data_IF_898160284543
#
_entry.id   IF_898160284543
#
_cell.length_a   1.000
_cell.length_b   1.000
_cell.length_c   1.000
_cell.angle_alpha   90.00
_cell.angle_beta   90.00
_cell.angle_gamma   90.00
#
_symmetry.space_group_name_H-M   'P 1'
#
loop_
_entity.id
_entity.type
_entity.pdbx_description
1 polymer ?
#
# COMPACT_ATOMS: atom_id res chain seq x y z
N UNK A 1 41.02 10.31 -45.64
CA UNK A 1 40.55 9.84 -46.71
C UNK A 1 39.42 10.87 -46.23
N UNK A 2 39.08 11.74 -47.28
CA UNK A 2 38.37 12.96 -47.17
C UNK A 2 36.44 12.87 -46.97
N UNK A 3 36.73 13.45 -45.61
CA UNK A 3 35.68 14.63 -45.19
C UNK A 3 34.10 14.80 -45.84
N UNK A 4 33.24 14.76 -44.59
CA UNK A 4 31.62 14.94 -45.17
C UNK A 4 30.95 15.54 -46.29
N UNK A 5 30.10 15.58 -46.70
CA UNK A 5 29.12 16.32 -47.44
C UNK A 5 28.12 16.43 -47.45
N UNK A 6 27.35 16.99 -46.98
CA UNK A 6 25.68 17.39 -46.62
C UNK A 6 25.19 17.40 -47.65
N UNK A 7 23.72 16.78 -47.85
CA UNK A 7 22.75 16.73 -48.87
C UNK A 7 21.79 17.35 -48.28
N UNK A 8 21.26 18.27 -47.96
CA UNK A 8 19.56 18.85 -47.59
C UNK A 8 18.54 18.38 -48.84
N UNK A 9 17.52 17.72 -48.43
CA UNK A 9 16.62 17.93 -49.61
C UNK A 9 15.09 18.20 -48.37
N UNK A 10 14.47 19.39 -48.77
CA UNK A 10 13.56 20.28 -48.40
C UNK A 10 12.60 18.87 -49.33
N UNK A 11 11.82 18.26 -48.49
CA UNK A 11 10.02 17.82 -49.01
C UNK A 11 9.19 18.48 -47.50
N UNK A 12 7.79 19.47 -48.44
CA UNK A 12 7.17 20.22 -47.91
C UNK A 12 5.67 18.84 -47.79
N UNK A 13 5.19 18.87 -46.61
CA UNK A 13 3.62 19.08 -46.34
C UNK A 13 2.77 18.35 -47.12
N UNK A 14 2.30 17.15 -46.50
CA UNK A 14 1.04 17.39 -46.87
C UNK A 14 0.05 16.59 -45.39
N UNK A 15 -0.99 17.22 -45.38
CA UNK A 15 -2.36 16.57 -44.87
C UNK A 15 -2.75 15.76 -44.09
N UNK A 16 -3.04 15.35 -42.71
CA UNK A 16 -4.08 15.08 -41.78
C UNK A 16 -5.28 14.30 -42.46
N UNK A 17 -5.35 12.94 -42.05
CA UNK A 17 -7.20 12.46 -41.68
C UNK A 17 -6.76 11.54 -40.11
N UNK A 18 -7.53 12.01 -39.39
CA UNK A 18 -7.73 11.30 -38.47
C UNK A 18 -9.01 10.56 -38.61
N UNK A 19 -8.51 9.26 -38.50
CA UNK A 19 -10.31 8.44 -38.59
C UNK A 19 -10.81 8.35 -36.79
N UNK A 20 -11.96 8.90 -36.82
CA UNK A 20 -12.50 8.99 -35.92
C UNK A 20 -14.15 8.17 -35.81
N UNK A 21 -13.83 6.58 -35.64
CA UNK A 21 -15.05 5.94 -35.54
C UNK A 21 -16.13 7.03 -34.21
N UNK A 22 -17.21 7.30 -35.16
CA UNK A 22 -18.70 7.52 -34.19
C UNK A 22 -19.48 6.33 -33.59
N UNK A 23 -19.56 6.39 -32.34
CA UNK A 23 -20.55 5.31 -32.30
C UNK A 23 -21.53 6.59 -30.67
N UNK A 24 -22.78 7.12 -31.43
CA UNK A 24 -23.81 8.07 -30.68
C UNK A 24 -24.67 6.93 -30.03
N UNK A 25 -25.36 6.78 -28.90
CA UNK A 25 -25.97 7.57 -28.22
C UNK A 25 -26.32 7.05 -26.16
N UNK A 26 -26.45 8.25 -25.33
CA UNK A 26 -26.94 9.57 -25.77
C UNK A 26 -26.51 10.78 -25.14
N UNK A 27 -27.25 11.67 -24.76
CA UNK A 27 -27.25 13.06 -24.10
C UNK A 27 -27.96 12.88 -22.84
N UNK A 28 -27.77 13.38 -21.59
CA UNK A 28 -27.91 13.94 -20.42
C UNK A 28 -27.26 14.84 -20.21
N UNK A 29 -27.28 16.38 -19.35
CA UNK A 29 -26.78 17.60 -18.95
C UNK A 29 -27.33 17.38 -17.96
N UNK A 30 -26.23 17.56 -16.76
CA UNK A 30 -25.94 17.62 -15.63
C UNK A 30 -24.35 17.80 -15.05
N UNK A 31 -24.44 18.82 -14.28
CA UNK A 31 -23.46 19.38 -14.35
C UNK A 31 -23.08 18.80 -12.47
N UNK A 32 -21.76 17.81 -12.30
CA UNK A 32 -21.64 17.55 -10.81
C UNK A 32 -19.80 17.44 -11.23
N UNK A 33 -19.46 17.87 -9.81
CA UNK A 33 -17.68 17.32 -9.52
C UNK A 33 -17.96 15.91 -9.03
N UNK A 34 -17.06 14.68 -9.33
CA UNK A 34 -16.98 13.51 -8.71
C UNK A 34 -15.65 13.14 -9.30
N UNK A 35 -14.79 12.69 -8.61
CA UNK A 35 -13.74 12.09 -8.38
C UNK A 35 -14.72 10.37 -8.20
N UNK A 36 -13.90 9.69 -9.42
CA UNK A 36 -14.24 8.15 -9.56
C UNK A 36 -13.90 7.41 -7.70
N UNK A 37 -14.89 7.65 -6.44
CA UNK A 37 -14.57 6.67 -5.43
C UNK A 37 -14.06 5.28 -5.78
N UNK A 38 -12.65 4.98 -5.89
CA UNK A 38 -12.84 3.34 -6.14
C UNK A 38 -13.41 3.02 -3.92
N UNK A 39 -14.37 2.20 -4.08
CA UNK A 39 -14.71 1.69 -3.21
C UNK A 39 -13.48 1.02 -1.82
N UNK A 40 -13.33 1.04 -1.31
CA UNK A 40 -12.12 0.71 -0.49
C UNK A 40 -12.77 -0.82 0.17
N UNK A 41 -11.79 -2.07 -0.33
CA UNK A 41 -12.40 -3.04 0.10
C UNK A 41 -12.67 -3.37 1.78
N UNK A 42 -13.17 -3.44 1.97
CA UNK A 42 -13.50 -3.40 3.66
C UNK A 42 -13.16 -4.80 3.79
N UNK A 43 -11.95 -5.28 4.10
CA UNK A 43 -12.17 -6.61 4.68
C UNK A 43 -12.59 -6.70 6.11
N UNK A 44 -13.39 -7.53 5.88
CA UNK A 44 -14.01 -7.58 7.73
C UNK A 44 -13.56 -8.11 8.63
N UNK A 45 -13.34 -7.26 9.25
CA UNK A 45 -12.78 -7.44 10.51
C UNK A 45 -13.63 -8.62 11.76
N UNK A 46 -13.05 -10.17 11.77
CA UNK A 46 -13.52 -10.85 12.40
C UNK A 46 -14.08 -9.89 14.02
N UNK A 47 -15.26 -9.61 13.87
CA UNK A 47 -16.08 -9.82 15.37
C UNK A 47 -15.77 -10.62 16.32
N UNK A 48 -14.91 -10.88 16.97
CA UNK A 48 -14.58 -11.53 17.85
C UNK A 48 -14.20 -10.82 19.51
N UNK A 49 -15.27 -11.25 20.33
CA UNK A 49 -14.67 -10.25 21.40
C UNK A 49 -14.10 -10.50 22.69
N UNK A 50 -12.90 -11.04 21.78
CA UNK A 50 -11.65 -11.32 22.74
C UNK A 50 -10.84 -10.55 22.77
N UNK A 51 -9.94 -10.30 23.51
CA UNK A 51 -8.62 -9.71 23.51
C UNK A 51 -7.15 -10.59 22.97
N UNK A 52 -6.68 -10.23 22.18
CA UNK A 52 -5.73 -10.56 21.80
C UNK A 52 -4.39 -10.99 22.45
N UNK A 53 -4.18 -12.42 22.29
CA UNK A 53 -2.90 -12.68 22.63
C UNK A 53 -1.65 -12.87 22.42
N UNK A 54 -0.35 -13.28 23.00
CA UNK A 54 0.96 -13.17 22.13
C UNK A 54 0.42 -14.52 21.30
N UNK A 55 0.65 -14.25 20.02
CA UNK A 55 0.99 -14.87 18.50
C UNK A 55 -0.43 -15.08 18.27
N UNK A 56 -1.63 -14.01 18.63
CA UNK A 56 -2.60 -14.36 17.50
C UNK A 56 -2.16 -13.21 16.56
N UNK A 57 -3.04 -13.12 15.43
CA UNK A 57 -2.77 -11.98 14.71
C UNK A 57 -3.33 -10.83 15.06
N UNK A 58 -3.35 -9.69 14.79
CA UNK A 58 -3.74 -8.37 14.92
C UNK A 58 -4.40 -7.80 13.11
N UNK A 59 -5.60 -6.83 13.16
CA UNK A 59 -5.98 -5.97 12.55
C UNK A 59 -4.53 -4.44 12.33
N UNK A 60 -4.45 -4.47 11.23
CA UNK A 60 -2.95 -3.65 10.66
C UNK A 60 -3.84 -2.52 11.05
N UNK A 61 -5.34 -1.74 11.23
CA UNK A 61 -5.72 -0.21 11.36
C UNK A 61 -5.64 -0.74 13.43
N UNK A 62 -5.60 -1.08 13.46
CA UNK A 62 -4.98 -1.60 15.37
C UNK A 62 -3.44 -1.25 15.58
N UNK A 63 -2.97 -1.15 14.72
CA UNK A 63 -1.11 -1.19 15.21
C UNK A 63 -0.63 0.10 14.58
N UNK A 64 -0.23 0.76 15.18
CA UNK A 64 0.76 1.94 15.07
C UNK A 64 2.44 1.09 14.70
N UNK A 65 2.16 1.42 12.85
CA UNK A 65 3.43 0.69 12.12
C UNK A 65 4.49 2.32 12.59
N UNK A 66 4.52 2.86 12.89
CA UNK A 66 5.81 3.88 13.96
C UNK A 66 6.13 3.20 14.83
N UNK A 67 5.44 2.67 16.04
CA UNK A 67 5.77 2.21 16.78
C UNK A 67 6.01 0.68 17.26
N UNK A 68 5.69 0.45 15.84
CA UNK A 68 5.64 -1.38 16.40
C UNK A 68 5.13 -1.71 17.35
N UNK A 69 3.39 -1.56 17.42
CA UNK A 69 2.68 -1.38 18.75
C UNK A 69 1.10 -2.13 18.82
N UNK A 70 0.58 -2.71 19.03
CA UNK A 70 -0.94 -3.22 18.87
C UNK A 70 -1.50 -1.99 19.96
N UNK A 71 -2.64 -1.14 19.34
CA UNK A 71 -3.14 0.15 20.11
C UNK A 71 -4.53 -0.42 20.55
N UNK A 72 -5.19 -1.54 20.33
CA UNK A 72 -6.51 -1.56 21.27
C UNK A 72 -7.60 -0.78 20.67
N UNK A 73 -7.31 0.12 19.89
CA UNK A 73 -8.47 1.18 18.96
C UNK A 73 -7.97 1.30 17.60
N UNK A 74 -8.66 1.97 17.07
CA UNK A 74 -8.61 2.20 15.38
C UNK A 74 -8.01 3.50 15.31
N UNK A 75 -6.92 3.21 14.68
CA UNK A 75 -5.47 4.42 14.15
C UNK A 75 -5.33 5.24 13.22
N UNK A 76 -4.88 5.81 13.05
CA UNK A 76 -4.81 7.44 11.74
C UNK A 76 -4.55 6.94 10.27
N UNK A 77 -5.26 6.59 9.48
CA UNK A 77 -5.05 6.15 8.32
C UNK A 77 -4.21 7.36 7.73
N UNK A 78 -3.12 7.03 6.98
CA UNK A 78 -1.81 7.55 6.13
C UNK A 78 -2.26 6.94 4.43
N UNK A 79 -2.51 7.39 3.81
CA UNK A 79 -2.41 6.77 2.40
C UNK A 79 -1.18 7.09 1.79
N UNK A 80 -0.03 6.46 1.29
CA UNK A 80 1.51 6.84 0.88
C UNK A 80 1.22 5.55 -0.79
N UNK A 81 1.72 6.12 -1.91
CA UNK A 81 1.71 5.14 -2.82
C UNK A 81 0.75 4.16 -3.13
N UNK A 82 -0.13 4.49 -2.98
CA UNK A 82 -1.20 3.44 -3.38
C UNK A 82 -1.78 2.55 -2.40
N UNK A 83 -0.97 2.49 -1.12
CA UNK A 83 -1.40 1.51 0.32
C UNK A 83 -1.92 2.40 1.10
N UNK A 84 -2.00 2.01 2.45
CA UNK A 84 -2.58 2.00 3.30
C UNK A 84 -1.90 1.70 4.71
N UNK A 85 -1.55 2.83 5.57
CA UNK A 85 -0.39 2.55 6.46
C UNK A 85 -1.60 3.06 7.75
N UNK A 86 -0.73 2.65 9.26
CA UNK A 86 -1.57 3.22 10.23
C UNK A 86 -0.64 3.32 11.32
N UNK A 87 -0.86 4.96 11.84
CA UNK A 87 -0.12 5.78 13.25
C UNK A 87 -1.00 6.62 14.37
N UNK A 88 -0.23 6.04 15.49
CA UNK A 88 -1.19 6.62 16.67
C UNK A 88 -1.74 7.91 16.89
N UNK A 89 -0.77 8.65 16.25
CA UNK A 89 -0.68 10.34 16.25
C UNK A 89 0.13 11.54 14.93
N UNK A 90 -0.33 12.66 15.04
CA UNK A 90 0.22 13.77 13.79
C UNK A 90 1.67 13.38 13.62
N UNK A 91 2.50 12.82 14.38
CA UNK A 91 3.89 12.82 14.03
C UNK A 91 3.98 11.45 13.40
N UNK A 92 3.28 10.71 13.32
CA UNK A 92 3.20 9.63 12.56
C UNK A 92 2.49 9.69 10.99
N UNK A 93 1.57 10.42 11.23
CA UNK A 93 1.20 10.88 9.85
C UNK A 93 2.10 11.75 9.11
N UNK A 94 2.87 12.38 9.86
CA UNK A 94 4.08 12.91 9.01
C UNK A 94 5.26 12.10 8.63
N UNK A 95 5.49 11.03 9.72
CA UNK A 95 7.08 10.28 9.67
C UNK A 95 6.60 9.27 8.11
N UNK A 96 5.28 8.36 8.22
CA UNK A 96 5.27 7.15 7.46
C UNK A 96 5.60 7.77 5.54
N UNK A 97 4.95 8.81 4.93
CA UNK A 97 5.43 9.28 4.04
C UNK A 97 7.11 9.05 3.37
N UNK A 98 7.28 10.43 4.79
CA UNK A 98 9.08 10.87 4.57
C UNK A 98 10.09 9.83 4.98
N UNK A 99 9.46 8.75 5.71
CA UNK A 99 10.83 7.60 6.50
C UNK A 99 9.95 6.30 6.23
N UNK A 100 11.12 5.93 5.15
CA UNK A 100 10.92 4.52 4.45
C UNK A 100 11.05 3.48 5.73
N UNK A 101 11.91 4.04 6.70
CA UNK A 101 11.85 2.90 8.29
C UNK A 101 11.28 2.29 8.82
N UNK A 102 9.97 3.39 8.57
CA UNK A 102 8.72 3.13 9.44
C UNK A 102 7.51 2.58 9.02
N UNK A 103 7.79 2.20 7.23
CA UNK A 103 6.89 1.56 6.62
C UNK A 103 7.60 -0.23 5.82
N UNK A 104 8.31 -0.28 6.34
CA UNK A 104 9.44 -1.13 6.39
C UNK A 104 9.51 -2.05 7.51
N UNK A 105 9.33 -3.82 7.31
CA UNK A 105 9.81 -4.84 7.85
C UNK A 105 10.63 -5.71 8.04
N UNK A 106 11.12 -6.35 8.77
CA UNK A 106 12.01 -8.28 8.42
C UNK A 106 10.91 -8.61 8.54
N UNK A 107 10.54 -9.75 8.09
CA UNK A 107 10.32 -11.16 7.80
C UNK A 107 11.02 -11.76 9.28
N UNK A 108 10.49 -12.20 10.52
CA UNK A 108 11.59 -13.46 11.71
C UNK A 108 11.68 -14.59 10.58
N UNK A 109 11.24 -15.17 9.71
CA UNK A 109 11.20 -16.34 9.19
C UNK A 109 11.80 -16.01 8.38
N UNK A 110 12.07 -15.46 6.95
CA UNK A 110 12.61 -15.40 5.95
C UNK A 110 13.78 -14.30 6.15
N UNK A 111 13.74 -13.19 6.46
CA UNK A 111 14.55 -12.64 6.79
C UNK A 111 14.84 -11.42 5.80
N UNK A 112 13.39 -11.18 4.42
CA UNK A 112 13.07 -10.21 3.73
C UNK A 112 12.59 -9.29 3.91
N UNK A 113 12.81 -8.24 3.58
CA UNK A 113 12.01 -7.20 3.67
C UNK A 113 10.89 -7.00 3.20
N UNK A 114 9.55 -6.58 4.32
CA UNK A 114 8.73 -6.98 4.25
C UNK A 114 7.85 -5.12 4.18
N UNK A 115 6.46 -4.98 3.29
CA UNK A 115 5.97 -3.32 3.50
C UNK A 115 4.57 -3.72 4.80
N UNK A 116 4.80 -2.85 5.49
CA UNK A 116 3.86 -3.79 6.66
C UNK A 116 2.66 -2.98 6.51
N UNK A 117 2.02 -2.35 5.10
CA UNK A 117 0.65 -2.03 4.96
C UNK A 117 0.13 -3.50 4.63
N UNK A 118 0.85 -4.66 3.63
CA UNK A 118 -0.03 -5.71 3.30
C UNK A 118 0.81 -6.77 4.32
N UNK A 119 1.68 -6.15 5.66
CA UNK A 119 2.16 -7.86 6.30
C UNK A 119 1.46 -8.81 7.11
N UNK A 120 1.70 -9.26 7.33
CA UNK A 120 0.47 -10.67 8.25
C UNK A 120 1.40 -10.02 9.88
N UNK A 121 0.54 -9.30 10.63
CA UNK A 121 0.71 -9.09 11.70
C UNK A 121 0.56 -9.54 13.36
N UNK A 122 1.29 -10.11 13.92
CA UNK A 122 1.47 -11.03 15.12
C UNK A 122 1.90 -10.11 16.42
N UNK A 123 0.78 -10.24 17.17
CA UNK A 123 1.45 -9.62 18.41
C UNK A 123 2.36 -11.14 19.15
N UNK A 124 3.43 -10.09 19.75
CA UNK A 124 4.78 -11.32 19.90
C UNK A 124 4.99 -10.57 21.82
N UNK A 125 4.68 -9.17 22.10
CA UNK A 125 5.53 -9.35 23.17
C UNK A 125 4.05 -8.90 24.57
N UNK A 126 4.67 -9.08 25.28
CA UNK A 126 3.86 -8.51 26.67
C UNK A 126 3.16 -7.44 27.00
N UNK A 127 3.97 -6.17 26.06
CA UNK A 127 3.95 -4.99 26.10
C UNK A 127 3.61 -4.32 24.46
N UNK A 128 2.44 -4.79 24.26
CA UNK A 128 1.88 -5.10 22.99
C UNK A 128 2.39 -4.71 21.73
N UNK A 129 3.80 -5.10 21.58
CA UNK A 129 4.89 -5.09 20.69
C UNK A 129 4.26 -6.29 19.65
N UNK A 130 4.56 -6.08 18.31
CA UNK A 130 4.26 -6.84 16.87
C UNK A 130 5.67 -7.23 16.05
N UNK A 131 5.27 -8.03 15.22
CA UNK A 131 5.92 -8.70 14.13
C UNK A 131 5.52 -8.79 12.96
N UNK A 132 5.89 -8.44 11.78
CA UNK A 132 5.00 -8.16 10.82
C UNK A 132 6.02 -9.93 9.63
N UNK A 133 5.05 -10.72 9.19
CA UNK A 133 5.53 -11.41 8.18
C UNK A 133 5.05 -11.05 7.03
N UNK A 134 5.75 -11.56 5.64
CA UNK A 134 5.25 -11.26 4.55
C UNK A 134 3.61 -12.34 4.54
N UNK A 135 3.40 -12.97 5.11
CA UNK A 135 2.27 -13.71 4.52
C UNK A 135 1.93 -14.41 6.06
N UNK A 136 0.72 -15.34 6.53
CA UNK A 136 0.74 -16.28 7.61
C UNK A 136 1.64 -17.78 7.55
N UNK A 137 1.93 -18.56 6.27
CA UNK A 137 2.22 -19.47 5.56
C UNK A 137 3.72 -18.55 6.22
N UNK A 138 4.49 -17.77 6.62
CA UNK A 138 5.91 -17.52 7.38
C UNK A 138 6.16 -17.65 8.57
N UNK A 139 4.90 -17.17 9.20
CA UNK A 139 4.50 -17.30 10.57
C UNK A 139 4.66 -18.58 11.33
N UNK A 140 3.77 -19.29 10.61
CA UNK A 140 3.10 -20.63 10.58
C UNK A 140 4.94 -21.54 10.44
N UNK A 141 5.60 -21.20 9.46
CA UNK A 141 6.52 -22.05 9.52
C UNK A 141 7.81 -21.61 10.39
N UNK A 142 7.96 -20.20 10.85
CA UNK A 142 8.74 -20.22 12.17
C UNK A 142 8.27 -20.21 13.66
N UNK A 143 7.04 -20.62 13.58
CA UNK A 143 6.63 -21.40 15.27
C UNK A 143 7.23 -23.04 14.28
N UNK A 144 7.30 -23.61 13.67
CA UNK A 144 7.48 -24.83 13.28
C UNK A 144 8.98 -24.79 13.41
N UNK A 145 9.74 -23.64 13.31
CA UNK A 145 11.48 -23.74 13.48
C UNK A 145 11.39 -23.42 14.89
N UNK A 146 10.74 -22.59 15.71
CA UNK A 146 11.05 -22.58 17.17
C UNK A 146 10.90 -23.48 18.18
N UNK A 147 10.01 -24.54 17.87
CA UNK A 147 10.21 -25.82 18.80
C UNK A 147 11.41 -26.57 18.61
#
# INVERSE_FOLDING_TARGET
MIKQFNTIAMVAIAAIVLVSCTNEAPKEAGAISGTPAQKPILVPAPAGTSTPKKGDQVPNNLVCMVNDAYMVKQQLEVPFEGKLYYGCCEMCKERIPNDAKVRMAVDPHTLKKVDKATAYIVLIGDQDEVAYFESKDNYDAFLKASQ
#
